data_IF_411640682656
#
_entry.id   IF_411640682656
#
_cell.length_a   1.000
_cell.length_b   1.000
_cell.length_c   1.000
_cell.angle_alpha   90.00
_cell.angle_beta   90.00
_cell.angle_gamma   90.00
#
_symmetry.space_group_name_H-M   'P 1'
#
loop_
_entity.id
_entity.type
_entity.pdbx_description
1 polymer ?
#
# COMPACT_ATOMS: atom_id res chain seq x y z
N UNK A 1 4.18 -14.01 14.82
CA UNK A 1 2.83 -12.85 14.73
C UNK A 1 2.77 -11.70 13.63
N UNK A 2 1.59 -12.18 13.32
CA UNK A 2 1.41 -10.92 11.65
C UNK A 2 1.42 -9.62 12.61
N UNK A 3 1.87 -8.58 12.36
CA UNK A 3 1.79 -7.00 12.52
C UNK A 3 0.64 -6.50 11.96
N UNK A 4 -0.51 -6.56 13.02
CA UNK A 4 -1.44 -5.43 12.62
C UNK A 4 -1.35 -4.49 11.51
N UNK A 5 -2.09 -4.77 10.17
CA UNK A 5 -2.12 -3.48 9.37
C UNK A 5 -2.31 -2.39 10.52
N UNK A 6 -1.49 -1.40 10.34
CA UNK A 6 -2.02 0.08 11.09
C UNK A 6 -2.41 0.82 10.06
N UNK A 7 -4.18 1.12 10.13
CA UNK A 7 -4.65 2.36 9.84
C UNK A 7 -4.36 3.57 9.39
N UNK A 8 -3.75 4.29 9.05
CA UNK A 8 -3.05 5.61 8.83
C UNK A 8 -4.39 6.56 9.60
N UNK A 9 -3.88 7.67 10.34
CA UNK A 9 -4.82 8.57 11.45
C UNK A 9 -5.18 9.25 10.70
N UNK A 10 -5.15 9.35 8.86
CA UNK A 10 -6.20 10.56 8.25
C UNK A 10 -7.34 9.70 7.83
N UNK A 11 -7.43 8.39 7.95
CA UNK A 11 -8.54 7.20 7.96
C UNK A 11 -9.60 6.85 8.92
N UNK A 12 -8.85 6.96 9.74
CA UNK A 12 -9.57 6.43 11.30
C UNK A 12 -10.60 7.38 11.29
N UNK A 13 -10.63 8.83 11.63
CA UNK A 13 -11.93 9.68 11.59
C UNK A 13 -13.06 9.32 11.01
N UNK A 14 -12.97 8.80 9.56
CA UNK A 14 -14.24 8.44 8.32
C UNK A 14 -14.74 7.05 9.01
N UNK A 15 -13.93 6.32 9.24
CA UNK A 15 -14.13 4.96 9.71
C UNK A 15 -15.20 4.38 10.74
N UNK A 16 -14.42 5.98 11.95
CA UNK A 16 -15.32 6.04 13.07
C UNK A 16 -16.68 6.99 12.69
N UNK A 17 -16.70 7.67 11.86
CA UNK A 17 -17.96 8.24 11.67
C UNK A 17 -18.94 7.07 10.44
N UNK A 18 -18.41 6.31 10.04
CA UNK A 18 -18.87 5.09 9.12
C UNK A 18 -19.86 4.18 10.28
N UNK A 19 -19.27 3.68 11.30
CA UNK A 19 -19.76 3.35 12.28
C UNK A 19 -20.62 3.88 12.77
N UNK A 20 -20.27 5.38 13.37
CA UNK A 20 -21.14 5.67 14.17
C UNK A 20 -22.08 6.13 13.54
N UNK A 21 -22.52 6.85 12.32
CA UNK A 21 -23.83 7.30 11.64
C UNK A 21 -24.27 6.81 11.14
N UNK A 22 -23.48 5.21 10.98
CA UNK A 22 -24.22 4.36 9.60
C UNK A 22 -24.69 4.59 8.62
N UNK A 23 -23.12 5.39 8.12
CA UNK A 23 -23.12 5.48 6.66
C UNK A 23 -22.54 4.05 5.92
N UNK A 24 -22.75 3.87 5.19
CA UNK A 24 -22.58 3.47 3.92
C UNK A 24 -21.13 3.84 3.28
N UNK A 25 -20.54 2.47 2.75
CA UNK A 25 -18.75 3.21 1.86
C UNK A 25 -19.51 4.44 1.03
N UNK A 26 -20.28 4.20 0.39
CA UNK A 26 -21.06 5.45 -1.04
C UNK A 26 -21.19 7.07 -0.01
N UNK A 27 -21.80 6.90 0.64
CA UNK A 27 -21.95 7.82 1.60
C UNK A 27 -20.76 8.60 1.87
N UNK A 28 -19.85 7.98 2.41
CA UNK A 28 -18.57 8.29 3.41
C UNK A 28 -17.77 8.83 1.76
N UNK A 29 -17.91 8.11 0.71
CA UNK A 29 -17.36 9.13 -0.14
C UNK A 29 -17.73 10.12 -1.00
N UNK A 30 -18.85 10.27 -1.15
CA UNK A 30 -19.95 11.60 -1.19
C UNK A 30 -19.12 12.50 -0.48
N UNK A 31 -19.21 12.35 1.03
CA UNK A 31 -19.46 13.50 1.78
C UNK A 31 -18.07 13.85 1.71
N UNK A 32 -16.49 13.01 1.11
CA UNK A 32 -15.03 13.11 1.23
C UNK A 32 -15.43 14.40 -0.19
N UNK A 33 -16.07 13.57 -1.34
CA UNK A 33 -15.95 14.61 -2.72
C UNK A 33 -16.48 16.13 -2.52
N UNK A 34 -17.77 15.97 -1.61
CA UNK A 34 -18.68 16.97 -1.27
C UNK A 34 -17.17 18.19 -0.38
N UNK A 35 -16.27 17.65 0.82
CA UNK A 35 -15.46 18.27 1.13
C UNK A 35 -15.99 18.36 2.43
N UNK A 36 -16.89 18.12 2.79
CA UNK A 36 -17.75 17.51 4.53
C UNK A 36 -16.20 17.26 5.62
N UNK A 37 -16.74 17.91 6.51
CA UNK A 37 -15.50 17.28 7.36
C UNK A 37 -16.05 16.32 8.48
N UNK A 38 -14.90 14.99 8.85
CA UNK A 38 -15.53 13.55 9.91
C UNK A 38 -15.79 14.38 11.53
N UNK A 39 -15.06 15.58 11.47
CA UNK A 39 -15.94 16.14 12.95
C UNK A 39 -16.55 17.03 13.06
N UNK A 40 -17.23 17.53 11.49
CA UNK A 40 -18.48 18.42 12.05
C UNK A 40 -19.80 17.16 11.57
N UNK A 41 -19.91 16.04 11.55
CA UNK A 41 -21.17 15.25 11.27
C UNK A 41 -22.15 14.76 12.44
N UNK A 42 -21.12 14.99 13.48
CA UNK A 42 -21.90 15.33 14.51
C UNK A 42 -23.18 16.48 14.61
N UNK A 43 -22.89 17.30 13.86
CA UNK A 43 -23.75 19.05 13.93
C UNK A 43 -24.96 18.94 12.34
N UNK A 44 -24.18 17.79 11.66
CA UNK A 44 -25.02 17.38 10.54
C UNK A 44 -26.12 16.38 10.99
N UNK A 45 -25.81 15.45 11.51
CA UNK A 45 -26.81 14.38 12.16
C UNK A 45 -27.69 15.19 13.13
N UNK A 46 -27.53 16.29 13.66
CA UNK A 46 -28.18 16.89 15.05
C UNK A 46 -30.13 16.51 14.33
N UNK A 47 -30.61 15.48 13.93
CA UNK A 47 -32.24 15.32 13.40
C UNK A 47 -32.88 15.34 14.81
N UNK A 48 -32.64 15.10 16.11
CA UNK A 48 -33.04 15.13 16.72
C UNK A 48 -33.70 15.66 17.24
N UNK A 49 -32.79 17.14 17.65
CA UNK A 49 -33.11 18.24 17.50
C UNK A 49 -33.86 19.65 16.98
N UNK A 50 -33.63 19.22 15.92
CA UNK A 50 -34.22 19.52 14.10
C UNK A 50 -34.75 18.82 13.50
N UNK A 51 -36.24 18.59 13.87
CA UNK A 51 -37.08 17.55 13.45
C UNK A 51 -37.28 18.38 11.55
N UNK A 52 -37.35 19.32 11.38
CA UNK A 52 -37.33 19.65 9.38
C UNK A 52 -35.70 18.85 8.76
N UNK A 53 -34.64 18.65 9.96
CA UNK A 53 -33.51 19.10 9.39
C UNK A 53 -33.63 17.51 8.45
N UNK A 54 -33.38 16.96 7.30
CA UNK A 54 -32.97 15.56 6.96
C UNK A 54 -32.10 15.06 7.42
N UNK A 55 -32.47 13.22 7.70
CA UNK A 55 -31.26 12.67 7.98
C UNK A 55 -30.04 12.79 7.05
N UNK A 56 -29.07 12.54 8.16
CA UNK A 56 -27.72 12.68 7.47
C UNK A 56 -27.37 11.56 5.96
N UNK A 57 -27.99 10.77 5.80
CA UNK A 57 -27.84 10.03 4.66
C UNK A 57 -28.59 10.90 3.46
N UNK A 58 -29.92 11.28 3.82
CA UNK A 58 -30.35 12.18 2.51
C UNK A 58 -29.91 13.33 2.49
N UNK A 59 -29.54 13.90 3.13
CA UNK A 59 -28.62 15.36 3.64
C UNK A 59 -27.61 15.33 2.60
N UNK A 60 -26.41 14.39 2.05
CA UNK A 60 -25.64 13.82 1.98
C UNK A 60 -25.62 13.45 0.22
N UNK A 61 -26.72 12.64 -0.15
CA UNK A 61 -27.41 12.47 -1.11
C UNK A 61 -27.44 13.80 -1.98
N UNK A 62 -28.68 14.52 -1.10
CA UNK A 62 -29.62 15.59 -2.00
C UNK A 62 -28.15 16.74 -2.27
N UNK A 63 -27.13 16.46 -1.54
CA UNK A 63 -25.98 17.66 -1.79
C UNK A 63 -25.44 17.29 -2.86
N UNK A 64 -25.15 16.07 -3.19
CA UNK A 64 -24.14 15.17 -3.89
C UNK A 64 -24.49 15.68 -5.49
N UNK A 65 -25.96 14.89 -5.21
CA UNK A 65 -26.83 15.44 -6.94
C UNK A 65 -27.11 16.77 -7.09
N UNK A 66 -27.17 17.77 -6.05
CA UNK A 66 -26.69 19.02 -6.65
C UNK A 66 -25.83 19.49 -7.18
N UNK A 67 -24.47 18.97 -6.79
CA UNK A 67 -23.35 19.22 -7.11
C UNK A 67 -23.11 18.69 -8.53
N UNK A 68 -22.96 17.51 -8.13
CA UNK A 68 -22.27 16.79 -9.13
C UNK A 68 -23.73 15.68 -10.47
N UNK A 69 -25.38 16.07 -10.29
CA UNK A 69 -25.98 15.54 -10.98
C UNK A 69 -26.67 14.20 -10.98
N UNK A 70 -25.69 13.50 -10.09
CA UNK A 70 -26.04 12.28 -9.71
C UNK A 70 -26.11 11.74 -8.32
N UNK A 71 -26.85 10.74 -8.22
CA UNK A 71 -27.35 10.28 -6.88
C UNK A 71 -26.56 9.61 -5.90
N UNK A 72 -25.21 8.63 -7.30
CA UNK A 72 -24.34 7.89 -6.45
C UNK A 72 -22.73 8.42 -7.11
N UNK A 73 -21.56 7.79 -6.53
CA UNK A 73 -20.39 7.81 -7.12
C UNK A 73 -20.69 6.37 -8.02
N UNK A 74 -19.79 7.09 -9.63
CA UNK A 74 -19.61 6.03 -10.28
C UNK A 74 -18.64 4.52 -9.95
N UNK A 75 -17.62 4.73 -8.89
CA UNK A 75 -17.09 3.50 -8.06
C UNK A 75 -16.88 4.04 -6.91
N UNK A 76 -17.39 3.21 -6.26
CA UNK A 76 -17.32 3.35 -4.86
C UNK A 76 -16.08 2.34 -4.03
N UNK A 77 -15.37 3.35 -3.54
CA UNK A 77 -13.90 2.72 -3.21
C UNK A 77 -14.63 2.91 -1.29
N UNK A 78 -14.05 2.00 -0.69
CA UNK A 78 -14.01 1.92 0.76
C UNK A 78 -13.17 2.40 1.28
N UNK A 79 -13.10 3.05 2.64
CA UNK A 79 -12.15 4.02 3.63
C UNK A 79 -10.70 3.19 3.55
N UNK A 80 -10.49 1.82 3.68
CA UNK A 80 -10.10 0.64 3.85
C UNK A 80 -9.32 0.46 2.55
N UNK A 81 -10.02 0.15 1.13
CA UNK A 81 -9.01 -0.07 0.19
C UNK A 81 -8.26 1.05 -0.12
N UNK A 82 -8.96 2.81 0.24
CA UNK A 82 -7.96 3.41 0.21
C UNK A 82 -6.77 3.77 0.93
N UNK A 83 -6.84 3.40 2.51
CA UNK A 83 -5.69 3.42 3.27
C UNK A 83 -4.28 2.13 2.91
N UNK A 84 -4.88 1.14 1.80
CA UNK A 84 -4.35 0.02 1.54
C UNK A 84 -3.28 0.99 0.62
N UNK A 85 -3.99 1.90 -0.17
CA UNK A 85 -3.51 1.71 -1.55
C UNK A 85 -2.82 3.13 -1.04
N UNK A 86 -2.76 4.21 -0.33
CA UNK A 86 -1.99 5.18 0.18
C UNK A 86 -1.20 4.34 1.14
N UNK A 87 -0.94 3.46 2.01
CA UNK A 87 0.22 2.63 2.38
C UNK A 87 1.57 1.68 1.66
N UNK A 88 0.23 1.43 0.39
CA UNK A 88 1.22 0.59 -0.69
C UNK A 88 1.80 1.75 -1.67
N UNK A 89 1.23 2.78 -1.78
CA UNK A 89 2.16 3.40 -2.53
C UNK A 89 3.40 4.47 -1.45
N UNK A 90 3.16 4.87 -0.50
CA UNK A 90 4.41 5.00 0.52
C UNK A 90 5.53 3.91 0.40
N UNK A 91 4.87 2.68 0.76
CA UNK A 91 6.18 1.48 1.02
C UNK A 91 7.00 1.35 -0.78
N UNK A 92 6.18 1.66 -1.77
CA UNK A 92 6.56 1.76 -3.34
C UNK A 92 7.51 2.41 -2.98
N UNK A 93 7.47 4.07 -2.66
CA UNK A 93 8.17 5.37 -2.73
C UNK A 93 9.72 4.88 -1.50
N UNK A 94 9.42 3.78 -0.29
CA UNK A 94 10.42 3.58 0.14
C UNK A 94 11.40 3.33 -0.64
N UNK A 95 10.97 1.81 -0.90
CA UNK A 95 11.89 0.60 -1.90
C UNK A 95 12.32 1.19 -3.11
N UNK A 96 11.73 2.02 -3.43
CA UNK A 96 12.52 3.14 -4.44
C UNK A 96 13.57 3.94 -4.31
N UNK A 97 14.08 4.62 -3.09
CA UNK A 97 14.80 5.03 -2.27
C UNK A 97 16.05 4.09 -1.87
N UNK A 98 15.05 3.11 -1.13
CA UNK A 98 16.26 1.75 -0.99
C UNK A 98 17.29 1.37 -2.29
N UNK A 99 16.25 0.87 -3.66
CA UNK A 99 16.95 0.88 -4.44
C UNK A 99 17.91 1.36 -5.19
N UNK A 100 17.71 3.07 -4.87
CA UNK A 100 18.67 4.21 -5.78
C UNK A 100 19.96 4.16 -4.84
N UNK A 101 19.68 4.13 -3.53
CA UNK A 101 20.70 3.96 -2.67
C UNK A 101 21.86 2.96 -2.65
N UNK A 102 20.96 2.01 -2.62
CA UNK A 102 21.69 0.25 -2.92
C UNK A 102 22.50 0.86 -4.40
N UNK A 103 21.82 1.11 -5.64
CA UNK A 103 22.32 1.04 -6.72
C UNK A 103 23.95 2.10 -6.67
N UNK A 104 23.82 3.52 -5.91
CA UNK A 104 24.19 4.72 -5.56
C UNK A 104 25.36 4.27 -4.95
N UNK A 105 25.62 3.04 -3.79
CA UNK A 105 26.79 2.48 -3.39
C UNK A 105 27.17 1.42 -4.17
N UNK A 106 26.38 0.56 -5.06
CA UNK A 106 27.31 -0.08 -6.16
C UNK A 106 27.91 0.55 -6.68
N UNK A 107 27.63 1.80 -7.52
CA UNK A 107 28.29 2.43 -8.15
C UNK A 107 29.19 3.25 -7.46
N UNK A 108 29.65 3.17 -6.59
CA UNK A 108 30.78 4.24 -5.19
C UNK A 108 31.61 3.09 -5.14
N UNK A 109 31.42 1.53 -4.95
CA UNK A 109 32.35 1.07 -5.27
C UNK A 109 33.14 0.41 -6.84
N UNK A 110 33.85 0.91 -7.48
CA UNK A 110 35.35 0.32 -7.87
C UNK A 110 36.12 0.97 -7.43
N UNK A 111 37.02 -0.12 -7.13
CA UNK A 111 38.90 -0.60 -6.85
C UNK A 111 39.07 -0.97 -5.77
N UNK A 112 39.27 -2.09 -5.62
CA UNK A 112 40.44 -2.61 -5.11
C UNK A 112 40.12 -4.00 -5.21
N UNK A 113 39.83 -4.92 -6.27
CA UNK A 113 39.85 -6.53 -6.68
C UNK A 113 40.72 -6.44 -7.95
N UNK A 114 41.72 -5.97 -8.07
CA UNK A 114 42.76 -6.56 -9.52
C UNK A 114 44.30 -5.65 -9.38
N UNK A 115 44.65 -7.19 -8.36
CA UNK A 115 46.38 -7.60 -8.31
C UNK A 115 46.05 -8.59 -7.58
N UNK A 116 46.61 -9.73 -8.34
CA UNK A 116 47.86 -10.05 -9.00
C UNK A 116 47.92 -11.18 -9.80
N UNK A 117 48.03 -11.51 -11.09
CA UNK A 117 48.21 -12.57 -11.92
C UNK A 117 49.52 -13.44 -11.20
N UNK A 118 49.43 -14.31 -11.18
CA UNK A 118 50.81 -15.50 -10.95
C UNK A 118 50.47 -16.85 -12.10
N UNK A 119 50.63 -16.72 -13.12
CA UNK A 119 50.64 -18.09 -14.05
C UNK A 119 51.82 -18.44 -13.27
N UNK A 120 52.26 -19.98 -13.25
CA UNK A 120 52.89 -20.69 -13.20
C UNK A 120 52.42 -22.09 -13.73
N UNK A 121 52.68 -23.03 -14.73
CA UNK A 121 52.58 -24.22 -14.50
C UNK A 121 54.32 -24.71 -14.77
N UNK A 122 54.86 -25.62 -14.71
CA UNK A 122 54.40 -27.01 -15.03
C UNK A 122 54.60 -28.63 -14.15
N UNK A 123 54.44 -29.19 -14.32
CA UNK A 123 54.53 -30.77 -14.10
C UNK A 123 54.72 -31.74 -12.74
N UNK A 124 54.30 -32.96 -13.27
CA UNK A 124 55.29 -34.08 -12.48
C UNK A 124 53.73 -35.14 -11.15
N UNK A 125 52.94 -35.72 -12.07
CA UNK A 125 53.41 -37.12 -12.11
C UNK A 125 52.44 -37.73 -10.51
N UNK A 126 51.21 -38.47 -10.19
CA UNK A 126 51.74 -39.55 -9.37
C UNK A 126 50.39 -40.77 -9.81
N UNK A 127 50.44 -42.02 -9.63
CA UNK A 127 49.45 -42.73 -11.01
C UNK A 127 48.64 -43.31 -10.23
N UNK A 128 47.60 -43.60 -11.19
CA UNK A 128 46.81 -44.89 -10.54
C UNK A 128 47.05 -45.88 -9.74
N UNK A 129 46.46 -47.26 -9.10
CA UNK A 129 45.13 -47.98 -9.95
C UNK A 129 44.15 -48.17 -8.32
N UNK A 130 42.96 -49.04 -8.59
CA UNK A 130 42.47 -49.81 -9.33
C UNK A 130 41.17 -49.93 -10.02
N UNK A 131 41.05 -51.03 -10.57
CA UNK A 131 39.96 -51.79 -10.46
C UNK A 131 38.29 -51.90 -10.78
N UNK A 132 37.63 -51.48 -11.68
CA UNK A 132 36.63 -52.55 -12.31
C UNK A 132 36.22 -52.73 -13.62
N UNK A 133 36.80 -53.47 -14.44
CA UNK A 133 36.18 -55.13 -14.21
C UNK A 133 34.49 -54.71 -15.06
N UNK A 134 34.67 -54.94 -16.75
CA UNK A 134 33.29 -55.08 -17.41
C UNK A 134 34.08 -55.88 -18.72
N UNK A 135 33.92 -56.96 -18.70
CA UNK A 135 34.48 -57.61 -20.00
C UNK A 135 33.18 -57.50 -20.95
N UNK A 136 33.24 -58.00 -22.49
CA UNK A 136 32.26 -58.55 -23.09
C UNK A 136 33.01 -59.70 -23.92
N UNK A 137 31.90 -61.17 -23.87
CA UNK A 137 31.75 -62.12 -24.65
C UNK A 137 33.10 -62.86 -25.03
#
# INVERSE_FOLDING_TARGET
MAKKKRIPHKFLPWIDVRKKFKLSDAHVQMARELGLSPKRFPNYANTKDQPWKLPLVQFIEQLYEKQFGKSRPDEVMTIEAMAEAHLAKRAARKLQKQQAEQAAETARTPQDAATDVEVESPAEVKPAPPVDAEGPA
#
